data_IF_291661818254
#
_entry.id   IF_291661818254
#
_cell.length_a   1.000
_cell.length_b   1.000
_cell.length_c   1.000
_cell.angle_alpha   90.00
_cell.angle_beta   90.00
_cell.angle_gamma   90.00
#
_symmetry.space_group_name_H-M   'P 1'
#
loop_
_entity.id
_entity.type
_entity.pdbx_description
1 polymer ?
#
# COMPACT_ATOMS: atom_id res chain seq x y z
N UNK A 1 -1.28 -45.69 -5.59
CA UNK A 1 0.07 -45.71 -6.27
C UNK A 1 0.88 -44.66 -5.34
N UNK A 2 2.20 -44.89 -5.02
CA UNK A 2 3.04 -43.89 -4.81
C UNK A 2 3.94 -43.40 -5.72
N UNK A 3 3.44 -41.83 -5.76
CA UNK A 3 4.80 -41.17 -7.18
C UNK A 3 5.70 -41.01 -6.16
N UNK A 4 7.07 -41.32 -7.08
CA UNK A 4 7.96 -41.00 -6.53
C UNK A 4 8.30 -39.35 -6.30
N UNK A 5 8.73 -38.96 -5.00
CA UNK A 5 9.01 -37.64 -4.79
C UNK A 5 10.56 -37.18 -5.11
N UNK A 6 10.58 -36.29 -6.64
CA UNK A 6 11.45 -35.89 -7.55
C UNK A 6 12.02 -34.86 -6.28
N UNK A 7 12.85 -34.71 -5.63
CA UNK A 7 13.46 -33.53 -4.78
C UNK A 7 14.16 -32.72 -6.05
N UNK A 8 13.75 -31.10 -6.58
CA UNK A 8 13.69 -30.31 -6.88
C UNK A 8 15.41 -29.70 -6.51
N UNK A 9 15.85 -29.29 -7.76
CA UNK A 9 17.02 -28.21 -7.60
C UNK A 9 16.57 -26.47 -7.23
N UNK A 10 16.37 -26.17 -6.39
CA UNK A 10 16.04 -24.80 -6.07
C UNK A 10 16.28 -23.57 -7.13
N UNK A 11 15.34 -23.06 -7.92
CA UNK A 11 15.40 -21.32 -8.50
C UNK A 11 16.45 -20.66 -7.59
N UNK A 12 17.47 -19.83 -7.74
CA UNK A 12 18.29 -19.01 -7.02
C UNK A 12 16.94 -17.55 -7.36
N UNK A 13 16.25 -17.63 -6.50
CA UNK A 13 15.34 -15.69 -6.37
C UNK A 13 16.07 -15.53 -5.20
N UNK A 14 16.81 -14.71 -5.70
CA UNK A 14 17.84 -13.69 -4.26
C UNK A 14 15.68 -12.99 -3.48
N UNK A 15 15.74 -13.37 -2.26
CA UNK A 15 15.21 -13.16 -1.46
C UNK A 15 15.48 -12.18 -0.27
N UNK A 16 14.73 -10.85 -0.08
CA UNK A 16 15.22 -10.55 1.29
C UNK A 16 14.59 -10.55 2.36
N UNK A 17 15.33 -10.91 3.34
CA UNK A 17 14.73 -11.24 4.28
C UNK A 17 13.74 -10.55 5.47
N UNK A 18 13.11 -10.46 5.93
CA UNK A 18 11.83 -9.80 6.45
C UNK A 18 10.50 -9.63 5.75
N UNK A 19 10.73 -9.86 4.36
CA UNK A 19 9.08 -9.91 3.63
C UNK A 19 8.17 -10.92 3.97
N UNK A 20 7.20 -10.60 4.15
CA UNK A 20 5.79 -11.48 3.83
C UNK A 20 5.42 -12.08 2.66
N UNK A 21 5.53 -13.05 2.30
CA UNK A 21 4.63 -13.27 0.91
C UNK A 21 3.61 -14.38 0.70
N UNK A 22 2.67 -13.44 -0.06
CA UNK A 22 1.13 -13.93 0.07
C UNK A 22 1.24 -14.88 -1.06
N UNK A 23 0.59 -16.08 -0.66
CA UNK A 23 0.32 -17.00 -1.49
C UNK A 23 -1.09 -17.53 -1.62
N UNK A 24 -1.81 -18.45 -3.13
CA UNK A 24 -2.84 -19.02 -3.14
C UNK A 24 -2.57 -20.57 -2.92
N UNK A 25 -3.14 -21.08 -2.45
CA UNK A 25 -2.82 -22.57 -2.20
C UNK A 25 -3.34 -22.93 -4.28
N UNK A 26 -3.06 -23.69 -4.27
CA UNK A 26 -3.22 -24.55 -5.87
C UNK A 26 -4.07 -25.79 -5.91
N UNK A 27 -3.56 -26.47 -4.41
CA UNK A 27 -4.37 -28.22 -3.79
C UNK A 27 -4.01 -27.85 -2.16
N UNK A 28 -5.21 -28.78 -1.96
CA UNK A 28 -5.09 -29.48 -0.54
C UNK A 28 -3.60 -29.82 -0.05
N UNK A 29 -3.13 -29.18 1.40
CA UNK A 29 -2.35 -29.70 2.19
C UNK A 29 -3.00 -29.96 3.67
N UNK A 30 -2.76 -31.49 3.85
CA UNK A 30 -3.06 -32.40 4.85
C UNK A 30 -1.41 -32.43 5.74
N UNK A 31 -1.44 -31.74 7.04
CA UNK A 31 -0.18 -31.95 8.01
C UNK A 31 -0.03 -33.25 8.23
N UNK A 32 1.10 -34.07 8.38
CA UNK A 32 1.57 -34.69 8.50
C UNK A 32 2.45 -34.52 10.34
N UNK A 33 2.62 -33.64 10.86
CA UNK A 33 3.10 -33.48 11.77
C UNK A 33 2.47 -32.67 12.42
N UNK A 34 2.31 -32.61 13.90
CA UNK A 34 1.71 -31.51 15.03
C UNK A 34 1.84 -29.94 14.52
N UNK A 35 3.22 -29.37 14.12
CA UNK A 35 4.01 -28.32 13.77
C UNK A 35 3.25 -28.14 12.26
N UNK A 36 3.15 -29.08 11.58
CA UNK A 36 2.51 -28.49 10.03
C UNK A 36 1.72 -27.59 10.49
N UNK A 37 1.19 -26.99 9.01
CA UNK A 37 0.20 -26.22 8.72
C UNK A 37 -0.69 -26.66 7.62
N UNK A 38 -2.02 -26.86 7.90
CA UNK A 38 -3.11 -28.10 6.85
C UNK A 38 -3.87 -27.06 6.32
N UNK A 39 -4.18 -26.98 4.50
CA UNK A 39 -5.04 -25.55 4.55
C UNK A 39 -5.73 -26.39 3.11
N UNK A 40 -6.49 -25.84 2.39
CA UNK A 40 -7.07 -26.29 1.46
C UNK A 40 -7.10 -25.49 0.13
N UNK A 41 -7.42 -26.26 -1.09
CA UNK A 41 -7.52 -24.76 -2.67
C UNK A 41 -8.04 -24.14 -2.26
N UNK A 42 -7.50 -23.07 -2.60
CA UNK A 42 -8.22 -21.53 -2.80
C UNK A 42 -7.48 -20.52 -1.67
N UNK A 43 -7.11 -20.81 -0.42
CA UNK A 43 -6.51 -20.64 0.21
C UNK A 43 -5.51 -19.88 0.68
N UNK A 44 -5.72 -18.66 1.31
CA UNK A 44 -4.61 -17.80 0.87
C UNK A 44 -3.65 -17.44 2.41
N UNK A 45 -2.39 -17.57 1.78
CA UNK A 45 -1.16 -18.28 3.19
C UNK A 45 -0.59 -16.97 2.72
N UNK A 46 -0.59 -16.48 4.16
CA UNK A 46 0.81 -15.62 4.59
C UNK A 46 2.25 -16.69 4.83
N UNK A 47 3.08 -16.33 4.15
CA UNK A 47 4.44 -17.42 3.92
C UNK A 47 5.68 -15.79 4.75
N UNK A 48 6.53 -16.71 6.13
CA UNK A 48 7.20 -15.83 6.50
C UNK A 48 8.44 -16.22 6.22
N UNK A 49 9.78 -15.98 5.78
CA UNK A 49 11.01 -16.39 5.39
C UNK A 49 11.38 -16.44 6.68
N UNK A 50 11.93 -17.46 6.73
CA UNK A 50 13.09 -17.86 7.64
C UNK A 50 14.05 -18.54 6.95
N UNK A 51 15.45 -18.47 7.63
CA UNK A 51 16.65 -19.33 7.25
C UNK A 51 16.77 -19.64 5.97
N UNK A 52 17.47 -19.16 5.08
CA UNK A 52 18.11 -19.79 3.67
C UNK A 52 18.48 -21.41 3.77
N UNK A 53 18.72 -22.40 5.05
CA UNK A 53 19.25 -23.53 5.15
C UNK A 53 17.76 -24.37 5.89
N UNK A 54 16.43 -24.03 5.67
CA UNK A 54 15.46 -24.72 5.78
C UNK A 54 14.49 -25.17 4.87
N UNK A 55 14.44 -26.69 4.83
CA UNK A 55 13.29 -26.94 4.06
C UNK A 55 11.78 -26.71 4.33
N UNK A 56 11.33 -26.07 5.26
CA UNK A 56 10.47 -25.94 5.79
C UNK A 56 10.09 -23.84 6.26
N UNK A 57 9.40 -23.23 6.08
CA UNK A 57 8.58 -22.22 5.84
C UNK A 57 7.59 -21.61 6.75
N UNK A 58 7.77 -21.10 7.55
CA UNK A 58 6.47 -20.59 8.56
C UNK A 58 5.53 -19.72 7.92
N UNK A 59 4.43 -20.71 8.03
CA UNK A 59 3.37 -20.01 7.17
C UNK A 59 1.95 -19.85 8.04
N UNK A 60 1.12 -19.06 8.05
CA UNK A 60 -0.21 -18.93 8.64
C UNK A 60 -1.73 -18.60 7.70
N UNK A 61 -2.71 -19.27 8.25
CA UNK A 61 -3.62 -19.58 7.38
C UNK A 61 -4.78 -19.21 7.61
N UNK A 62 -5.42 -17.72 7.76
CA UNK A 62 -6.54 -17.52 8.58
C UNK A 62 -5.97 -17.33 10.72
N UNK A 63 -6.92 -18.06 11.20
CA UNK A 63 -6.36 -17.97 12.61
C UNK A 63 -5.08 -19.28 13.04
N UNK A 64 -4.80 -19.97 11.86
CA UNK A 64 -4.02 -21.44 12.12
C UNK A 64 -2.45 -21.02 11.81
N UNK A 65 -1.36 -21.20 12.65
CA UNK A 65 0.36 -20.68 12.05
C UNK A 65 0.92 -22.29 12.18
N UNK A 66 1.34 -22.53 10.93
CA UNK A 66 2.61 -23.78 11.02
C UNK A 66 3.40 -23.79 9.96
N UNK A 67 4.32 -24.77 9.83
CA UNK A 67 5.20 -24.96 9.31
C UNK A 67 4.82 -25.72 7.87
N UNK A 68 5.57 -25.39 6.81
CA UNK A 68 4.69 -25.80 5.68
C UNK A 68 6.06 -26.41 4.58
N UNK A 69 6.11 -27.30 3.91
CA UNK A 69 7.48 -27.96 2.73
C UNK A 69 7.56 -26.61 1.81
N UNK A 70 8.76 -25.97 1.48
CA UNK A 70 9.27 -25.27 0.95
C UNK A 70 8.85 -25.64 -0.62
N UNK A 71 9.26 -26.65 -1.10
CA UNK A 71 9.18 -27.16 -2.21
C UNK A 71 7.61 -27.14 -2.82
N UNK A 72 6.34 -27.12 -1.73
CA UNK A 72 4.97 -26.89 -1.91
C UNK A 72 4.71 -25.54 -1.85
N UNK A 73 5.42 -24.57 -1.27
CA UNK A 73 5.02 -22.70 -1.99
C UNK A 73 5.60 -22.77 -3.49
N UNK A 74 6.35 -23.30 -3.67
CA UNK A 74 7.22 -23.14 -4.94
C UNK A 74 6.54 -23.76 -6.27
N UNK A 75 5.94 -24.86 -6.07
CA UNK A 75 5.40 -25.89 -7.02
C UNK A 75 3.53 -25.56 -6.77
N UNK A 76 3.42 -25.45 -5.61
CA UNK A 76 1.87 -25.78 -5.59
C UNK A 76 1.19 -24.84 -5.28
N UNK A 77 1.89 -23.22 -5.31
CA UNK A 77 1.16 -22.42 -5.47
C UNK A 77 1.40 -20.91 -5.46
N UNK A 78 0.29 -20.12 -6.19
CA UNK A 78 0.33 -18.89 -6.82
C UNK A 78 0.88 -18.10 -5.84
N UNK A 79 1.52 -16.74 -6.32
CA UNK A 79 2.17 -15.92 -5.88
C UNK A 79 1.02 -14.80 -5.92
N UNK A 80 0.68 -13.99 -4.79
CA UNK A 80 -0.13 -13.06 -5.02
C UNK A 80 0.67 -11.55 -4.81
N UNK A 81 0.95 -11.20 -6.41
CA UNK A 81 2.14 -9.99 -6.48
C UNK A 81 1.00 -8.97 -6.03
N UNK A 82 1.64 -7.98 -5.48
CA UNK A 82 0.87 -6.75 -4.85
C UNK A 82 -0.33 -6.89 -4.27
N UNK A 83 -0.65 -7.39 -3.10
CA UNK A 83 -2.08 -7.82 -2.89
C UNK A 83 -2.65 -6.47 -2.14
N UNK A 84 -1.99 -5.67 -1.67
CA UNK A 84 -2.46 -4.77 -1.29
C UNK A 84 -2.80 -3.53 -2.21
N UNK A 85 -2.37 -3.67 -3.48
CA UNK A 85 -2.38 -2.76 -4.74
C UNK A 85 -4.08 -3.18 -5.18
N UNK A 86 -3.79 -4.75 -5.57
CA UNK A 86 -5.24 -4.99 -5.63
C UNK A 86 -6.37 -4.95 -4.79
N UNK A 87 -6.07 -5.48 -3.29
CA UNK A 87 -7.18 -5.09 -2.55
C UNK A 87 -7.78 -3.36 -2.18
N UNK A 88 -6.57 -2.74 -2.55
CA UNK A 88 -7.01 -0.94 -2.42
C UNK A 88 -7.66 -0.60 -4.16
N UNK A 89 -7.73 -1.23 -4.97
CA UNK A 89 -7.87 -1.14 -6.55
C UNK A 89 -9.32 -1.72 -6.47
N UNK A 90 -9.59 -2.75 -5.53
CA UNK A 90 -11.12 -3.07 -5.47
C UNK A 90 -11.69 -2.10 -4.23
N UNK A 91 -11.46 -1.64 -3.53
CA UNK A 91 -11.57 -1.09 -2.88
C UNK A 91 -12.49 -2.40 -1.03
N UNK A 92 -11.93 -3.52 -1.68
CA UNK A 92 -11.93 -4.57 -0.22
C UNK A 92 -11.09 -4.15 1.07
N UNK A 93 -11.96 -3.14 2.24
CA UNK A 93 -10.75 -3.18 3.26
C UNK A 93 -10.69 -4.11 4.24
N UNK A 94 -11.39 -5.21 3.78
CA UNK A 94 -10.96 -6.57 5.39
C UNK A 94 -9.97 -7.03 4.65
N UNK A 95 -10.06 -7.43 3.66
CA UNK A 95 -8.25 -7.98 2.70
C UNK A 95 -7.23 -7.34 2.83
N UNK A 96 -7.62 -5.78 2.64
CA UNK A 96 -6.61 -4.72 3.52
C UNK A 96 -5.88 -4.44 4.49
N UNK A 97 -7.34 -4.25 4.98
CA UNK A 97 -6.95 -5.09 6.94
C UNK A 97 -5.89 -5.67 7.09
N UNK A 98 -6.48 -6.92 6.88
CA UNK A 98 -6.21 -8.12 7.20
C UNK A 98 -4.08 -8.64 6.60
N UNK A 99 -3.78 -7.96 5.31
CA UNK A 99 -2.43 -7.90 4.77
C UNK A 99 -1.82 -6.71 4.95
N UNK A 100 -2.51 -5.99 6.01
CA UNK A 100 -1.27 -4.60 7.01
C UNK A 100 -1.20 -5.57 7.90
N UNK A 101 -2.41 -6.12 8.91
CA UNK A 101 -1.93 -6.98 10.07
C UNK A 101 -1.07 -8.19 9.84
N UNK A 102 -0.65 -8.57 8.87
CA UNK A 102 0.14 -9.76 8.45
C UNK A 102 1.26 -9.40 8.21
N UNK A 103 1.74 -7.72 8.42
CA UNK A 103 3.11 -7.35 8.07
C UNK A 103 3.34 -7.24 6.64
N UNK A 104 2.28 -6.59 5.32
CA UNK A 104 2.44 -6.65 4.26
C UNK A 104 2.92 -4.84 3.87
N UNK A 105 3.29 -4.86 3.13
CA UNK A 105 4.54 -3.24 3.39
C UNK A 105 3.11 -2.24 2.75
N UNK A 106 2.53 -1.29 3.14
CA UNK A 106 1.82 -0.74 3.22
C UNK A 106 2.14 0.95 1.70
N UNK A 107 3.71 0.61 2.01
CA UNK A 107 4.01 1.31 1.03
C UNK A 107 4.82 1.16 0.08
N UNK A 108 4.45 -0.46 -0.43
CA UNK A 108 5.43 -1.07 -1.77
C UNK A 108 4.96 -0.94 -3.24
N UNK A 109 6.11 -0.28 -4.41
CA UNK A 109 5.73 0.26 -5.96
C UNK A 109 5.15 -0.62 -6.34
N UNK A 110 4.39 -0.39 -7.33
CA UNK A 110 3.92 -1.35 -8.53
C UNK A 110 5.25 -1.47 -9.70
N UNK A 111 4.89 -1.91 -10.64
CA UNK A 111 5.82 -1.76 -11.61
C UNK A 111 6.08 0.06 -12.44
N UNK A 112 4.69 0.65 -12.23
CA UNK A 112 4.91 2.14 -12.70
C UNK A 112 5.17 3.32 -11.68
N UNK A 113 5.46 2.49 -10.32
CA UNK A 113 5.82 2.71 -9.27
C UNK A 113 4.68 3.80 -8.24
N UNK A 114 3.48 3.22 -8.63
CA UNK A 114 2.11 3.60 -7.83
C UNK A 114 2.03 2.63 -6.32
N UNK A 115 1.83 3.33 -5.18
CA UNK A 115 1.67 2.56 -4.14
C UNK A 115 0.26 2.18 -4.06
N UNK A 116 -0.51 1.49 -3.16
CA UNK A 116 -1.95 0.77 -2.46
C UNK A 116 -2.71 2.13 -2.84
N UNK A 117 -2.06 3.41 -1.56
CA UNK A 117 -2.86 4.62 -1.75
C UNK A 117 -2.98 5.05 -3.06
N UNK A 118 -2.16 5.12 -3.93
CA UNK A 118 -2.43 5.81 -5.26
C UNK A 118 -3.68 5.02 -6.11
N UNK A 119 -4.02 3.72 -6.22
CA UNK A 119 -4.85 2.69 -6.49
C UNK A 119 -6.29 3.03 -5.57
N UNK A 120 -6.22 3.37 -4.43
CA UNK A 120 -7.50 3.84 -3.71
C UNK A 120 -7.69 5.04 -3.55
N UNK A 121 -7.32 6.23 -4.31
CA UNK A 121 -7.32 7.05 -4.88
C UNK A 121 -7.85 7.20 -5.89
N UNK A 122 -7.33 6.29 -7.26
CA UNK A 122 -8.17 6.53 -8.17
C UNK A 122 -8.90 5.84 -8.49
N UNK A 123 -9.25 4.79 -7.71
CA UNK A 123 -11.01 4.21 -7.58
C UNK A 123 -11.86 4.73 -6.67
N UNK A 124 -11.44 5.46 -6.27
CA UNK A 124 -12.68 6.50 -4.83
C UNK A 124 -12.76 5.83 -3.60
N UNK A 125 -12.26 4.65 -3.40
CA UNK A 125 -12.60 4.08 -1.83
C UNK A 125 -12.05 4.33 -1.04
N UNK A 126 -12.71 5.58 -0.31
CA UNK A 126 -12.39 5.98 0.49
C UNK A 126 -12.31 5.77 2.08
N UNK A 127 -12.87 4.52 1.86
CA UNK A 127 -12.41 3.64 3.27
C UNK A 127 -11.12 2.87 3.01
N UNK A 128 -10.53 2.46 1.91
CA UNK A 128 -9.65 2.03 1.80
C UNK A 128 -8.01 3.36 1.71
N UNK A 129 -8.49 4.38 1.56
CA UNK A 129 -7.81 5.66 1.78
C UNK A 129 -7.85 5.90 3.30
N UNK A 130 -8.74 5.82 3.85
CA UNK A 130 -8.63 6.17 5.39
C UNK A 130 -7.76 5.14 6.24
N UNK A 131 -7.70 3.74 5.53
CA UNK A 131 -6.87 2.46 6.40
C UNK A 131 -5.49 2.94 5.73
N UNK A 132 -5.35 3.98 4.67
CA UNK A 132 -3.58 3.55 4.31
C UNK A 132 -2.77 4.90 4.90
N UNK A 133 -4.09 5.62 4.94
CA UNK A 133 -3.39 6.97 5.97
C UNK A 133 -3.27 7.25 7.03
N UNK A 134 -3.81 5.68 7.58
CA UNK A 134 -3.41 5.50 9.30
C UNK A 134 -2.32 4.71 9.36
N UNK A 135 -1.49 4.55 8.46
CA UNK A 135 0.08 4.06 8.38
C UNK A 135 0.81 5.14 9.22
N UNK A 136 1.69 4.71 10.04
CA UNK A 136 3.03 6.13 10.50
C UNK A 136 3.39 6.33 9.66
N UNK A 137 3.98 5.73 7.99
CA UNK A 137 4.72 6.24 6.94
C UNK A 137 3.69 6.04 5.87
N UNK A 138 2.36 6.70 5.97
CA UNK A 138 1.36 6.70 4.83
C UNK A 138 2.24 7.74 3.69
N UNK A 139 2.29 7.03 2.40
CA UNK A 139 3.17 7.67 0.91
C UNK A 139 2.25 8.56 0.55
N UNK A 140 1.52 9.44 1.52
CA UNK A 140 0.55 10.74 0.75
C UNK A 140 1.04 10.86 -0.62
N UNK A 141 2.30 11.76 -0.52
CA UNK A 141 3.11 12.48 -1.51
C UNK A 141 3.81 11.71 -2.43
N UNK A 142 3.97 10.19 -2.62
CA UNK A 142 4.95 9.54 -3.54
C UNK A 142 4.51 10.14 -4.75
N UNK A 143 5.50 10.06 -5.26
CA UNK A 143 5.17 10.02 -6.98
C UNK A 143 5.10 9.15 -7.54
N UNK A 144 4.51 8.31 -8.53
CA UNK A 144 5.09 7.28 -9.49
C UNK A 144 6.17 7.77 -10.43
N UNK A 145 6.15 7.32 -11.45
CA UNK A 145 7.32 7.09 -12.58
C UNK A 145 6.57 8.56 -13.16
N UNK A 146 5.81 8.55 -13.59
CA UNK A 146 5.23 9.79 -14.17
C UNK A 146 4.86 11.17 -13.57
N UNK A 147 5.29 10.77 -12.17
CA UNK A 147 4.90 11.76 -11.11
C UNK A 147 4.14 12.08 -10.51
N UNK A 148 3.27 11.67 -10.66
CA UNK A 148 2.12 12.04 -10.35
C UNK A 148 2.14 11.29 -9.24
N UNK A 149 1.03 11.59 -7.29
CA UNK A 149 0.66 11.36 -6.70
C UNK A 149 -0.79 10.94 -6.34
N UNK A 150 -1.42 10.49 -5.14
CA UNK A 150 -2.63 9.77 -4.89
C UNK A 150 -3.32 11.04 -5.18
N UNK A 151 -3.25 12.25 -4.92
CA UNK A 151 -4.10 13.65 -4.78
C UNK A 151 -4.26 14.30 -6.76
N UNK A 152 -3.18 14.09 -7.41
CA UNK A 152 -3.19 14.07 -8.81
C UNK A 152 -4.41 13.11 -9.53
N UNK A 153 -4.42 12.20 -8.95
CA UNK A 153 -5.17 10.76 -9.73
C UNK A 153 -6.22 11.23 -9.49
N UNK A 154 -6.72 11.02 -7.90
CA UNK A 154 -7.88 11.51 -7.25
C UNK A 154 -8.52 12.59 -8.28
N UNK A 155 -7.74 13.91 -8.11
CA UNK A 155 -8.91 14.40 -8.80
C UNK A 155 -8.55 14.48 -10.50
N UNK A 156 -7.89 14.33 -11.07
CA UNK A 156 -7.92 13.64 -12.31
C UNK A 156 -9.93 12.87 -12.52
N UNK A 157 -9.30 11.87 -11.49
CA UNK A 157 -10.77 10.84 -11.77
C UNK A 157 -12.18 11.65 -11.51
N UNK A 158 -12.15 12.35 -10.41
CA UNK A 158 -13.22 13.76 -10.01
C UNK A 158 -13.83 13.22 -8.32
N UNK A 159 -12.80 12.01 -8.03
CA UNK A 159 -13.27 11.43 -6.53
C UNK A 159 -12.71 12.95 -5.14
N UNK A 160 -14.25 14.14 -5.33
CA UNK A 160 -13.51 15.09 -4.41
C UNK A 160 -13.50 14.70 -2.88
N UNK A 161 -14.29 13.75 -2.62
CA UNK A 161 -14.44 13.20 -0.93
C UNK A 161 -12.94 12.99 -0.71
N UNK A 162 -11.95 12.27 -1.49
CA UNK A 162 -11.13 11.67 -1.63
C UNK A 162 -9.74 12.67 -1.58
N UNK A 163 -9.87 13.47 -2.34
CA UNK A 163 -9.19 14.95 -2.62
C UNK A 163 -9.11 15.53 -1.13
N UNK A 164 -10.49 15.67 -0.46
CA UNK A 164 -10.81 16.37 0.60
C UNK A 164 -9.84 15.90 1.89
N UNK A 165 -10.37 14.38 1.85
CA UNK A 165 -9.18 13.62 2.52
C UNK A 165 -8.21 13.48 2.99
N UNK A 166 -7.01 13.55 1.48
CA UNK A 166 -5.97 13.45 1.09
C UNK A 166 -5.19 14.66 1.94
N UNK A 167 -6.06 16.26 1.21
CA UNK A 167 -6.20 17.23 2.08
C UNK A 167 -5.90 17.56 3.11
N UNK A 168 -6.77 17.22 4.07
CA UNK A 168 -6.89 17.57 5.27
C UNK A 168 -5.89 16.49 5.88
N UNK A 169 -5.51 15.48 5.37
CA UNK A 169 -4.40 14.35 5.95
C UNK A 169 -3.01 15.37 5.69
N UNK A 170 -2.63 16.21 5.03
CA UNK A 170 -1.42 17.22 4.40
C UNK A 170 -0.81 16.50 3.36
N UNK A 171 -1.56 16.13 1.96
CA UNK A 171 -1.00 16.00 1.08
C UNK A 171 -0.90 17.55 -0.08
N UNK A 172 0.47 17.55 -0.56
CA UNK A 172 0.87 18.62 -1.36
C UNK A 172 0.44 18.91 -2.13
N UNK A 173 -0.78 20.03 -2.70
CA UNK A 173 -1.24 20.19 -3.82
C UNK A 173 -0.73 21.15 -4.95
N UNK A 174 0.85 21.26 -4.25
CA UNK A 174 1.83 22.05 -5.59
C UNK A 174 2.66 21.34 -6.35
N UNK A 175 2.89 20.26 -5.70
CA UNK A 175 3.72 18.69 -6.35
C UNK A 175 2.80 19.19 -7.92
N UNK A 176 4.26 19.00 -9.00
CA UNK A 176 3.96 18.82 -10.35
C UNK A 176 4.29 17.43 -10.70
N UNK A 177 3.78 16.38 -11.80
CA UNK A 177 3.94 15.82 -12.45
C UNK A 177 4.83 16.08 -13.28
N UNK A 178 5.33 14.80 -13.82
CA UNK A 178 6.90 15.05 -15.15
C UNK A 178 6.31 16.11 -16.29
N UNK A 179 4.64 16.20 -16.76
CA UNK A 179 4.70 17.42 -17.21
C UNK A 179 4.15 18.20 -16.86
N UNK A 180 4.64 19.04 -15.60
CA UNK A 180 4.63 20.39 -14.85
C UNK A 180 3.35 20.68 -14.58
N UNK A 181 2.63 19.61 -14.47
CA UNK A 181 0.71 19.61 -14.22
C UNK A 181 0.68 19.46 -13.01
N UNK A 182 -0.05 20.25 -11.94
CA UNK A 182 -0.77 20.18 -10.34
C UNK A 182 -1.69 19.15 -10.76
N UNK A 183 -2.14 18.70 -9.50
CA UNK A 183 -3.00 18.16 -9.10
C UNK A 183 -4.60 18.72 -9.44
N UNK A 184 -4.64 20.19 -9.31
CA UNK A 184 -5.57 21.26 -10.10
C UNK A 184 -5.40 21.28 -11.45
N UNK A 185 -4.96 21.39 -12.18
CA UNK A 185 -4.79 21.79 -13.49
C UNK A 185 -5.36 20.04 -13.93
N UNK A 186 -5.06 18.70 -13.83
CA UNK A 186 -5.68 17.36 -14.27
C UNK A 186 -7.23 17.69 -13.95
N UNK A 187 -7.46 18.12 -13.00
CA UNK A 187 -9.38 18.35 -12.41
C UNK A 187 -10.01 18.87 -13.34
N UNK A 188 -10.65 18.53 -14.33
CA UNK A 188 -11.92 18.86 -14.67
C UNK A 188 -13.45 19.38 -14.03
N UNK A 189 -13.09 18.78 -12.67
CA UNK A 189 -14.53 19.12 -11.95
C UNK A 189 -14.21 20.28 -11.23
N UNK A 190 -14.77 21.53 -11.29
CA UNK A 190 -14.77 22.50 -10.17
C UNK A 190 -14.83 22.70 -9.58
N UNK A 191 -15.85 22.05 -8.17
CA UNK A 191 -15.54 21.41 -7.10
C UNK A 191 -14.61 21.34 -6.64
N UNK A 192 -13.93 20.65 -6.90
CA UNK A 192 -12.12 20.00 -6.62
C UNK A 192 -11.39 21.08 -7.04
N UNK A 193 -11.36 21.87 -8.24
CA UNK A 193 -10.25 22.95 -8.19
C UNK A 193 -10.66 23.96 -7.15
N UNK A 194 -11.81 24.04 -6.60
CA UNK A 194 -11.83 25.13 -5.38
C UNK A 194 -11.78 24.53 -4.47
N UNK A 195 -11.79 23.46 -4.34
CA UNK A 195 -10.69 22.67 -2.78
C UNK A 195 -9.89 22.62 -2.93
N UNK A 196 -8.90 22.52 -3.72
CA UNK A 196 -7.69 22.71 -3.69
C UNK A 196 -7.33 24.10 -4.00
N UNK A 197 -7.52 25.36 -4.54
CA UNK A 197 -7.55 26.40 -4.43
C UNK A 197 -7.62 27.17 -2.85
N UNK A 198 -8.85 26.80 -2.25
CA UNK A 198 -9.17 27.40 -0.96
C UNK A 198 -8.05 26.73 0.24
N UNK A 199 -7.30 25.61 -0.40
CA UNK A 199 -6.53 25.16 0.30
C UNK A 199 -5.08 25.43 0.24
N UNK A 200 -4.95 26.30 -0.59
CA UNK A 200 -3.64 26.82 -1.30
C UNK A 200 -3.61 28.37 -0.39
N UNK A 201 -4.73 28.85 -0.07
CA UNK A 201 -5.11 30.21 0.28
C UNK A 201 -4.88 30.13 1.70
N UNK A 202 -5.35 29.02 2.88
CA UNK A 202 -4.83 28.91 3.95
C UNK A 202 -3.53 28.60 4.24
N UNK A 203 -2.57 28.01 3.40
CA UNK A 203 -1.21 28.35 3.71
C UNK A 203 -0.39 29.34 3.08
N UNK A 204 -1.07 30.00 2.53
CA UNK A 204 -0.58 31.67 1.83
C UNK A 204 -0.55 32.65 3.77
N UNK A 205 -1.82 32.16 3.91
CA UNK A 205 -2.07 33.03 4.74
C UNK A 205 -1.20 32.79 6.33
N UNK A 206 -1.17 31.33 6.33
CA UNK A 206 -0.22 31.08 7.77
C UNK A 206 0.99 31.36 7.27
N UNK A 207 1.51 31.25 6.16
CA UNK A 207 3.01 31.73 6.10
C UNK A 207 3.16 33.19 6.05
N UNK A 208 1.83 34.06 5.81
CA UNK A 208 2.16 35.65 5.93
C UNK A 208 1.95 35.87 7.49
N UNK A 209 1.69 35.35 8.48
CA UNK A 209 1.96 35.88 9.60
C UNK A 209 3.19 35.44 10.41
N UNK A 210 4.28 35.97 10.12
CA UNK A 210 5.53 36.00 10.85
C UNK A 210 5.44 37.55 11.72
N UNK A 211 6.11 36.65 12.96
CA UNK A 211 5.89 37.68 14.28
C UNK A 211 7.06 38.94 14.07
N UNK A 212 6.96 39.67 13.10
CA UNK A 212 7.51 40.93 12.87
C UNK A 212 7.15 42.62 13.14
N UNK A 213 5.97 42.43 13.47
CA UNK A 213 5.10 44.10 13.66
C UNK A 213 4.94 44.11 15.23
N UNK A 214 5.56 43.74 15.96
CA UNK A 214 5.71 44.35 17.40
C UNK A 214 7.18 44.99 17.50
N UNK A 215 7.42 45.88 16.73
CA UNK A 215 8.34 47.02 17.16
C UNK A 215 7.47 48.13 17.77
N UNK A 216 6.83 48.37 19.14
CA UNK A 216 6.19 49.65 19.39
C UNK A 216 7.34 50.47 20.19
N UNK A 217 7.67 51.54 18.98
CA UNK A 217 9.30 52.75 19.55
C UNK A 217 8.48 53.49 20.18
N UNK A 218 8.82 53.01 21.62
CA UNK A 218 8.20 53.96 22.70
C UNK A 218 9.48 54.65 23.18
N UNK A 219 9.92 55.71 22.03
CA UNK A 219 10.62 57.30 22.73
C UNK A 219 9.80 57.98 23.60
N UNK A 220 10.13 57.88 24.45
CA UNK A 220 9.95 58.78 25.47
C UNK A 220 11.10 60.21 26.00
N UNK A 221 10.35 61.20 25.56
CA UNK A 221 10.83 62.71 26.19
C UNK A 221 11.04 62.34 27.79
#
# INVERSE_FOLDING_TARGET
MNMPVKTPVPPKTSWKPGKVKVVRALYKYTAQQADELSFDEGDILYVYEKDIDSNWWKAKCGSREGLIPVNYVEEQMEEILLPLHEAARRGNVSFLKEYLKQGVSGTGLDAAGNTPLYWAACTGHIDCVKELLSLPNSAINAQNKVGETPLHIAANHGHLDVVNLLLKNGADPFIKNNDKLTAKDLSSNIAIKNALQLNQLHRDIKCGYTDDDYNDGSDSE
#
